data_IF_994636706734
#
_entry.id   IF_994636706734
#
_cell.length_a   1.000
_cell.length_b   1.000
_cell.length_c   1.000
_cell.angle_alpha   90.00
_cell.angle_beta   90.00
_cell.angle_gamma   90.00
#
_symmetry.space_group_name_H-M   'P 1'
#
loop_
_entity.id
_entity.type
_entity.pdbx_description
1 polymer ?
#
# COMPACT_ATOMS: atom_id res chain seq x y z
N UNK A 1 31.56 -59.06 25.90
CA UNK A 1 31.00 -57.38 26.36
C UNK A 1 29.50 -57.23 24.73
N UNK A 2 28.61 -57.16 25.26
CA UNK A 2 27.35 -56.01 24.74
C UNK A 2 26.58 -55.72 25.18
N UNK A 3 26.53 -54.65 25.72
CA UNK A 3 25.34 -53.98 26.57
C UNK A 3 24.30 -53.07 25.20
N UNK A 4 23.09 -53.26 25.13
CA UNK A 4 21.77 -52.46 23.99
C UNK A 4 22.28 -51.08 24.95
N UNK A 5 22.52 -50.21 24.14
CA UNK A 5 22.25 -48.77 24.68
C UNK A 5 20.67 -48.71 24.08
N UNK A 6 19.72 -48.05 24.55
CA UNK A 6 18.32 -47.72 24.19
C UNK A 6 18.84 -46.23 24.26
N UNK A 7 18.56 -45.58 22.58
CA UNK A 7 18.23 -44.06 22.62
C UNK A 7 16.60 -43.35 22.76
N UNK A 8 17.08 -42.46 23.82
CA UNK A 8 15.75 -41.67 23.78
C UNK A 8 15.53 -40.53 22.65
N UNK A 9 14.87 -41.07 22.07
CA UNK A 9 14.59 -39.67 21.58
C UNK A 9 13.59 -38.78 21.46
N UNK A 10 13.94 -37.66 22.32
CA UNK A 10 13.31 -36.74 22.38
C UNK A 10 12.72 -35.99 21.79
N UNK A 11 11.42 -36.46 20.87
CA UNK A 11 10.51 -35.19 20.23
C UNK A 11 10.38 -34.19 21.26
N UNK A 12 10.97 -33.02 20.36
CA UNK A 12 10.15 -31.69 20.41
C UNK A 12 9.42 -31.27 19.97
N UNK A 13 7.78 -31.08 20.21
CA UNK A 13 6.86 -30.81 19.57
C UNK A 13 7.10 -29.12 19.64
N UNK A 14 7.67 -28.09 18.31
CA UNK A 14 7.19 -26.94 18.28
C UNK A 14 6.25 -26.89 18.20
N UNK A 15 5.66 -26.25 19.35
CA UNK A 15 4.14 -25.22 19.12
C UNK A 15 3.88 -24.31 18.10
N UNK A 16 3.63 -23.93 17.04
CA UNK A 16 3.56 -23.19 16.10
C UNK A 16 2.62 -22.57 16.67
N UNK A 17 2.78 -21.60 17.57
CA UNK A 17 1.78 -20.29 18.37
C UNK A 17 1.43 -19.14 16.67
N UNK A 18 0.35 -19.58 16.09
CA UNK A 18 -0.60 -19.32 15.34
C UNK A 18 -1.00 -17.66 15.56
N UNK A 19 -0.27 -16.62 15.80
CA UNK A 19 -0.71 -15.51 15.99
C UNK A 19 -1.95 -15.05 15.04
N UNK A 20 -2.89 -14.68 15.44
CA UNK A 20 -3.68 -13.95 14.75
C UNK A 20 -2.93 -12.63 13.76
N UNK A 21 -3.30 -12.92 12.17
CA UNK A 21 -3.17 -12.04 11.38
C UNK A 21 -4.27 -10.51 12.02
N UNK A 22 -3.30 -9.28 11.85
CA UNK A 22 -4.38 -8.07 12.67
C UNK A 22 -5.43 -8.36 11.44
N UNK A 23 -7.16 -8.28 12.06
CA UNK A 23 -8.35 -7.81 11.13
C UNK A 23 -7.86 -6.34 11.01
N UNK A 24 -7.78 -6.56 9.83
CA UNK A 24 -8.21 -5.53 8.37
C UNK A 24 -9.55 -5.25 8.44
N UNK A 25 -10.14 -4.44 8.84
CA UNK A 25 -11.73 -4.09 8.79
C UNK A 25 -11.50 -3.47 7.29
N UNK A 26 -12.80 -3.85 6.59
CA UNK A 26 -12.90 -3.48 5.02
C UNK A 26 -13.46 -1.99 5.83
N UNK A 27 -12.72 -1.24 4.42
CA UNK A 27 -12.68 0.12 4.32
C UNK A 27 -14.47 0.64 4.26
N UNK A 28 -15.21 1.52 4.68
CA UNK A 28 -16.72 1.93 4.44
C UNK A 28 -16.77 2.11 3.21
N UNK A 29 -18.19 1.66 2.52
CA UNK A 29 -18.41 1.66 0.94
C UNK A 29 -18.39 3.23 0.83
N UNK A 30 -17.80 3.51 -0.34
CA UNK A 30 -17.80 5.29 -0.97
C UNK A 30 -19.37 5.81 -0.85
N UNK A 31 -19.35 7.09 -0.99
CA UNK A 31 -20.64 7.52 -0.94
C UNK A 31 -20.96 7.80 -1.93
N UNK A 32 -22.32 7.33 -2.45
CA UNK A 32 -23.28 7.54 -4.12
C UNK A 32 -22.71 9.05 -4.86
N UNK A 33 -22.81 9.76 -3.98
CA UNK A 33 -22.83 11.08 -4.66
C UNK A 33 -20.75 11.56 -4.10
N UNK A 34 -19.85 11.24 -3.38
CA UNK A 34 -18.96 11.62 -3.66
C UNK A 34 -18.32 11.68 -4.96
N UNK A 35 -17.21 12.77 -5.25
CA UNK A 35 -16.70 13.11 -6.33
C UNK A 35 -15.30 12.35 -6.91
N UNK A 36 -15.44 11.89 -8.22
CA UNK A 36 -14.48 10.65 -8.54
C UNK A 36 -13.39 11.07 -8.77
N UNK A 37 -12.25 10.57 -7.69
CA UNK A 37 -11.08 11.11 -7.53
C UNK A 37 -10.09 10.61 -8.89
N UNK A 38 -10.45 9.25 -8.77
CA UNK A 38 -9.47 8.57 -9.93
C UNK A 38 -10.04 8.44 -11.35
N UNK A 39 -9.57 9.29 -12.32
CA UNK A 39 -9.10 8.99 -13.62
C UNK A 39 -9.23 7.14 -14.04
N UNK A 40 -8.43 6.78 -14.61
CA UNK A 40 -8.08 5.31 -14.23
C UNK A 40 -6.59 4.75 -13.20
N UNK A 41 -6.74 3.42 -13.40
CA UNK A 41 -5.61 3.00 -13.09
C UNK A 41 -4.84 2.20 -13.90
N UNK A 42 -3.40 1.71 -13.74
CA UNK A 42 -2.54 1.57 -14.95
C UNK A 42 -1.50 0.22 -13.76
N UNK A 43 -1.65 -1.34 -14.00
CA UNK A 43 -0.56 -1.82 -13.65
C UNK A 43 0.47 -1.99 -15.00
N UNK A 44 1.91 -1.21 -14.58
CA UNK A 44 3.21 -1.17 -15.28
C UNK A 44 3.85 -2.52 -14.87
N UNK A 45 5.01 -3.09 -15.31
CA UNK A 45 5.87 -4.16 -14.77
C UNK A 45 7.38 -3.63 -15.16
N UNK A 46 8.35 -3.86 -14.44
CA UNK A 46 10.06 -3.31 -14.53
C UNK A 46 10.20 -4.89 -13.92
N UNK A 47 10.55 -5.68 -15.47
CA UNK A 47 11.96 -6.93 -14.60
C UNK A 47 10.18 -7.97 -13.51
N UNK A 48 10.69 -7.88 -12.48
CA UNK A 48 10.10 -9.07 -10.94
C UNK A 48 8.93 -7.92 -10.27
N UNK A 49 9.50 -6.87 -10.81
CA UNK A 49 8.54 -5.44 -9.73
C UNK A 49 7.32 -4.99 -10.72
N UNK A 50 5.98 -4.94 -9.94
CA UNK A 50 4.74 -4.65 -10.29
C UNK A 50 4.92 -2.95 -9.56
N UNK A 51 4.36 -2.17 -10.71
CA UNK A 51 3.49 -0.93 -9.96
C UNK A 51 2.43 -0.60 -10.28
N UNK A 52 1.50 -0.02 -9.68
CA UNK A 52 0.08 0.40 -10.13
C UNK A 52 0.47 2.27 -9.97
N UNK A 53 0.06 2.18 -11.47
CA UNK A 53 -0.04 4.19 -11.78
C UNK A 53 -1.97 4.36 -11.30
N UNK A 54 -1.27 5.57 -10.64
CA UNK A 54 -3.20 6.03 -10.34
C UNK A 54 -2.84 7.34 -10.94
N UNK A 55 -4.02 7.30 -11.70
CA UNK A 55 -4.17 8.78 -12.39
C UNK A 55 -5.03 9.57 -11.73
N UNK A 56 -5.13 10.96 -11.11
CA UNK A 56 -6.09 11.59 -10.36
C UNK A 56 -6.93 12.10 -10.90
N UNK A 57 -8.29 11.93 -10.90
CA UNK A 57 -9.06 13.36 -11.70
C UNK A 57 -8.61 14.79 -10.90
N UNK A 58 -9.18 16.15 -11.49
CA UNK A 58 -8.69 17.36 -11.23
C UNK A 58 -9.31 17.30 -10.04
N UNK A 59 -10.76 16.84 -9.61
CA UNK A 59 -11.17 16.22 -8.30
C UNK A 59 -10.46 16.05 -7.30
N UNK A 60 -9.47 14.66 -7.77
CA UNK A 60 -8.14 14.04 -7.26
C UNK A 60 -7.43 14.47 -6.37
N UNK A 61 -6.79 15.59 -7.11
CA UNK A 61 -6.07 17.04 -7.35
C UNK A 61 -6.42 17.92 -5.91
N UNK A 62 -7.55 18.03 -6.49
CA UNK A 62 -8.18 19.19 -5.81
C UNK A 62 -8.61 18.88 -4.15
N UNK A 63 -8.90 17.78 -4.13
CA UNK A 63 -9.09 17.14 -2.87
C UNK A 63 -7.89 16.54 -1.55
N UNK A 64 -6.75 16.39 -2.57
CA UNK A 64 -5.43 15.90 -2.11
C UNK A 64 -4.65 16.91 -1.53
N UNK A 65 -4.17 16.85 -0.41
CA UNK A 65 -3.23 17.68 0.73
C UNK A 65 -3.37 17.71 1.74
N UNK A 66 -2.30 18.47 2.23
CA UNK A 66 -1.74 18.00 3.66
C UNK A 66 -2.91 18.97 4.85
N UNK A 67 -4.13 19.46 4.20
CA UNK A 67 -5.42 19.73 5.14
C UNK A 67 -6.37 19.21 4.72
N UNK A 68 -6.81 18.07 3.77
CA UNK A 68 -8.05 17.20 3.36
C UNK A 68 -8.20 16.58 4.42
N UNK A 69 -9.79 16.19 4.36
CA UNK A 69 -10.69 15.70 4.95
C UNK A 69 -9.93 14.30 5.27
N UNK A 70 -9.31 13.56 6.22
CA UNK A 70 -9.27 12.26 6.01
C UNK A 70 -10.12 11.05 5.72
N UNK A 71 -12.10 11.75 5.70
CA UNK A 71 -12.91 10.87 4.87
C UNK A 71 -12.62 10.47 3.46
N UNK A 72 -12.31 12.25 2.77
CA UNK A 72 -12.07 11.88 1.01
C UNK A 72 -10.81 10.78 0.53
N UNK A 73 -9.77 10.52 1.45
CA UNK A 73 -8.61 10.32 1.37
C UNK A 73 -9.18 8.40 1.49
N UNK A 74 -9.90 8.33 2.42
CA UNK A 74 -10.46 6.72 2.30
C UNK A 74 -11.80 6.72 1.37
N UNK A 75 -12.35 7.55 1.02
CA UNK A 75 -13.31 7.56 -0.27
C UNK A 75 -12.53 6.93 -1.72
N UNK A 76 -11.69 7.56 -1.78
CA UNK A 76 -10.66 7.38 -2.67
C UNK A 76 -9.88 6.34 -2.98
N UNK A 77 -9.37 5.75 -1.51
CA UNK A 77 -8.67 4.46 -1.74
C UNK A 77 -10.01 3.14 -2.05
N UNK A 78 -11.24 3.52 -1.43
CA UNK A 78 -12.52 3.01 -1.89
C UNK A 78 -12.39 2.49 -3.45
N UNK A 79 -12.89 3.74 -3.89
CA UNK A 79 -12.85 4.21 -5.53
C UNK A 79 -11.51 3.52 -6.23
N UNK A 80 -10.16 3.68 -5.39
CA UNK A 80 -9.11 2.42 -6.12
C UNK A 80 -9.30 1.06 -6.17
N UNK A 81 -9.71 0.77 -4.86
CA UNK A 81 -10.29 -0.52 -4.50
C UNK A 81 -11.11 -1.23 -5.93
N UNK A 82 -12.11 -0.49 -6.28
CA UNK A 82 -13.34 -0.80 -6.88
C UNK A 82 -12.56 -1.28 -8.29
N UNK A 83 -12.09 0.02 -8.84
CA UNK A 83 -10.98 -0.69 -10.28
C UNK A 83 -9.64 -1.29 -9.87
N UNK A 84 -8.97 -1.49 -8.54
CA UNK A 84 -7.78 -2.09 -8.99
C UNK A 84 -8.00 -3.28 -7.65
N UNK A 85 -8.78 -4.19 -6.91
CA UNK A 85 -9.22 -4.95 -6.10
C UNK A 85 -7.39 -5.81 -5.20
N UNK A 86 -6.79 -5.67 -6.19
CA UNK A 86 -5.30 -6.72 -5.88
C UNK A 86 -4.21 -5.56 -5.16
N UNK A 87 -4.76 -3.83 -5.47
CA UNK A 87 -4.00 -3.40 -4.12
C UNK A 87 -4.34 -3.18 -2.68
N UNK A 88 -4.88 -4.19 -2.26
CA UNK A 88 -5.63 -4.02 -1.24
C UNK A 88 -4.39 -4.96 -0.35
N UNK A 89 -3.50 -3.75 0.07
CA UNK A 89 -2.37 -4.45 1.15
C UNK A 89 -2.11 -3.26 1.81
N UNK A 90 -1.70 -3.15 2.94
CA UNK A 90 -1.09 -2.64 3.95
C UNK A 90 -0.24 -1.60 3.63
N UNK A 91 0.73 -2.01 2.59
CA UNK A 91 1.77 -1.35 2.36
C UNK A 91 1.75 0.06 1.42
N UNK A 92 0.62 -0.75 0.50
CA UNK A 92 -0.45 0.33 -0.54
C UNK A 92 -0.73 0.94 -0.40
N UNK A 93 -2.03 0.80 1.10
CA UNK A 93 -2.48 1.70 1.40
C UNK A 93 -1.25 3.07 2.03
N UNK A 94 -0.75 2.34 2.82
CA UNK A 94 0.38 3.75 3.31
C UNK A 94 1.04 4.42 2.13
N UNK A 95 1.36 4.03 1.16
CA UNK A 95 1.51 4.47 -0.14
C UNK A 95 0.54 5.94 -0.56
N UNK A 96 -0.22 4.93 -0.37
CA UNK A 96 -1.49 5.84 -1.23
C UNK A 96 -1.73 7.38 -0.24
N UNK A 97 -1.85 6.86 1.14
CA UNK A 97 -2.46 7.80 1.99
C UNK A 97 -1.47 8.93 1.96
N UNK A 98 0.01 8.03 2.32
CA UNK A 98 1.15 9.64 2.13
C UNK A 98 0.77 10.05 0.34
N UNK A 99 0.74 9.70 -0.62
CA UNK A 99 0.74 10.46 -1.91
C UNK A 99 -0.44 11.49 -1.66
N UNK A 100 -1.83 11.19 -1.32
CA UNK A 100 -2.69 12.11 -1.23
C UNK A 100 -2.60 13.26 -0.37
N UNK A 101 -1.58 12.56 1.40
CA UNK A 101 -1.53 14.11 2.04
C UNK A 101 -0.30 15.40 1.33
N UNK A 102 0.27 14.56 0.34
CA UNK A 102 1.62 15.27 0.14
C UNK A 102 1.30 15.53 -0.83
N UNK A 103 0.42 15.16 -1.82
CA UNK A 103 0.12 16.05 -3.06
C UNK A 103 0.43 17.29 -3.37
N UNK A 104 -0.08 18.09 -2.61
CA UNK A 104 0.06 20.02 -2.72
C UNK A 104 1.92 19.83 -2.36
N UNK A 105 2.86 19.10 -2.19
CA UNK A 105 4.03 19.76 -2.22
C UNK A 105 4.71 18.99 -3.19
N UNK A 106 4.38 17.88 -3.59
CA UNK A 106 4.67 17.76 -4.67
C UNK A 106 4.76 18.35 -6.54
N UNK A 107 5.69 18.87 -6.85
CA UNK A 107 6.11 19.78 -7.81
C UNK A 107 4.87 20.33 -8.91
N UNK A 108 3.92 21.70 -9.08
CA UNK A 108 3.28 21.74 -10.03
C UNK A 108 3.53 21.21 -11.25
N UNK A 109 5.10 20.96 -12.27
CA UNK A 109 5.17 19.88 -13.13
C UNK A 109 4.58 18.46 -13.13
N UNK A 110 4.02 17.96 -11.82
CA UNK A 110 3.68 16.68 -12.04
C UNK A 110 2.20 16.92 -11.98
N UNK A 111 1.76 17.21 -13.29
CA UNK A 111 0.50 16.45 -13.55
C UNK A 111 0.99 14.77 -13.63
N UNK A 112 0.84 13.81 -12.69
CA UNK A 112 1.69 13.00 -12.92
C UNK A 112 0.96 12.07 -12.36
N UNK A 113 1.51 10.17 -12.05
CA UNK A 113 0.45 9.49 -11.85
C UNK A 113 1.22 9.36 -10.19
N UNK A 114 0.15 8.87 -9.21
CA UNK A 114 1.04 8.32 -8.11
C UNK A 114 1.21 6.74 -7.93
N UNK A 115 2.12 5.95 -7.61
CA UNK A 115 2.88 4.75 -7.91
C UNK A 115 2.80 4.29 -6.75
N UNK A 116 2.26 2.82 -7.17
CA UNK A 116 1.85 2.20 -5.45
C UNK A 116 2.69 0.74 -5.90
N UNK A 117 3.31 0.25 -5.17
CA UNK A 117 4.31 -1.06 -5.26
C UNK A 117 4.09 -1.93 -4.24
N UNK A 118 3.85 -3.07 -4.68
CA UNK A 118 3.07 -3.93 -3.32
C UNK A 118 4.51 -4.55 -2.83
N UNK A 119 5.69 -4.25 -3.44
CA UNK A 119 7.12 -5.36 -2.81
C UNK A 119 7.57 -4.42 -1.97
N UNK A 120 6.92 -3.19 -1.40
CA UNK A 120 7.70 -2.24 -0.75
C UNK A 120 7.28 -2.71 0.71
N UNK A 121 8.00 -2.22 1.40
CA UNK A 121 8.03 -2.68 3.25
C UNK A 121 6.99 -1.90 3.30
N UNK A 122 5.99 -2.13 4.53
CA UNK A 122 5.71 -2.18 5.46
C UNK A 122 6.80 -1.06 6.22
N UNK A 123 6.54 0.61 6.49
CA UNK A 123 7.39 1.05 7.65
C UNK A 123 6.89 1.84 8.30
N UNK A 124 7.24 2.58 8.96
CA UNK A 124 6.76 4.23 10.14
C UNK A 124 6.51 5.02 9.19
N UNK A 125 5.60 6.02 9.31
CA UNK A 125 5.17 7.37 8.96
C UNK A 125 6.28 8.05 8.33
N UNK A 126 7.14 8.25 9.23
CA UNK A 126 8.09 9.30 9.42
C UNK A 126 8.97 8.95 7.93
N UNK A 127 9.50 7.37 8.08
CA UNK A 127 10.14 6.62 7.09
C UNK A 127 9.68 7.18 5.65
N UNK A 128 7.98 6.52 5.46
CA UNK A 128 7.55 6.71 4.41
C UNK A 128 7.41 8.12 4.10
N UNK A 129 7.48 9.46 4.67
CA UNK A 129 7.14 10.65 4.38
C UNK A 129 8.14 10.62 3.75
N UNK A 130 9.63 10.47 4.54
CA UNK A 130 11.07 10.69 4.24
C UNK A 130 11.88 9.85 3.25
N UNK A 131 10.66 9.26 2.58
CA UNK A 131 11.12 8.09 1.18
C UNK A 131 10.29 8.72 0.50
N UNK A 132 9.30 9.64 0.35
CA UNK A 132 8.82 10.45 -0.52
C UNK A 132 7.62 9.35 -1.02
N UNK A 133 7.49 9.07 -0.30
CA UNK A 133 5.77 8.22 -0.15
C UNK A 133 6.23 6.44 -0.49
N UNK A 134 7.51 6.08 -0.93
CA UNK A 134 7.61 4.72 -1.77
C UNK A 134 9.13 4.46 -0.76
N UNK A 135 8.86 3.67 -0.07
CA UNK A 135 10.14 2.95 1.20
C UNK A 135 11.11 2.21 0.47
N UNK A 136 12.13 1.57 0.62
CA UNK A 136 12.62 0.33 0.52
C UNK A 136 13.29 -0.04 -0.93
N UNK A 137 13.44 1.64 -1.82
CA UNK A 137 14.51 0.84 -2.69
C UNK A 137 14.35 2.82 -4.04
N UNK A 138 14.67 2.90 -4.64
CA UNK A 138 14.85 3.84 -5.41
C UNK A 138 13.21 3.35 -6.55
N UNK A 139 12.31 4.70 -7.23
CA UNK A 139 11.22 4.32 -7.64
C UNK A 139 12.16 3.74 -9.03
N UNK A 140 10.82 3.35 -9.25
CA UNK A 140 11.11 2.68 -10.79
C UNK A 140 11.12 3.71 -11.83
N UNK A 141 11.87 3.94 -13.01
CA UNK A 141 11.91 5.17 -13.65
C UNK A 141 11.33 4.15 -15.11
N UNK A 142 9.82 5.17 -15.48
CA UNK A 142 9.35 4.60 -16.74
C UNK A 142 9.76 5.91 -18.14
N UNK A 143 10.06 5.20 -19.15
CA UNK A 143 10.13 6.07 -20.08
C UNK A 143 8.65 6.20 -20.77
#
# INVERSE_FOLDING_TARGET
>A
MRRPLTAVASVAAVAAVLAPAPARADPPARPPDAPRYIDHVQWVRQGDRSTLRIFPTPWGWAGAGMFTNGAQSYDAWNELLENAPEADSQTMLNQFLCYWQLASFTNPAKVGTWNLEPWRPVVSNTIMINSGCNPGGPDEAFD
#
